data_IF_422107668750
#
_entry.id   IF_422107668750
#
_cell.length_a   1.000
_cell.length_b   1.000
_cell.length_c   1.000
_cell.angle_alpha   90.00
_cell.angle_beta   90.00
_cell.angle_gamma   90.00
#
_symmetry.space_group_name_H-M   'P 1'
#
loop_
_entity.id
_entity.type
_entity.pdbx_description
1 polymer ?
#
# COMPACT_ATOMS: atom_id res chain seq x y z
N UNK A 1 -1.70 35.69 -9.05
CA UNK A 1 -0.50 34.30 -8.14
C UNK A 1 -1.46 33.25 -7.97
N UNK A 2 -1.74 32.22 -9.35
CA UNK A 2 -2.10 30.92 -9.37
C UNK A 2 -1.56 30.10 -8.48
N UNK A 3 -2.00 29.98 -7.28
CA UNK A 3 -1.43 28.85 -6.11
C UNK A 3 -1.93 27.58 -7.06
N UNK A 4 -0.80 26.91 -7.08
CA UNK A 4 -0.61 25.50 -7.62
C UNK A 4 -0.89 24.96 -6.33
N UNK A 5 -2.33 24.41 -6.54
CA UNK A 5 -2.34 23.01 -5.56
C UNK A 5 -1.86 22.49 -5.69
N UNK A 6 -1.12 21.78 -4.26
CA UNK A 6 -0.48 20.33 -4.73
C UNK A 6 -1.14 19.32 -4.18
N UNK A 7 -1.47 19.06 -5.10
CA UNK A 7 -2.31 17.61 -4.72
C UNK A 7 -1.45 16.64 -3.93
N UNK A 8 -2.08 16.28 -3.18
CA UNK A 8 -1.76 15.03 -2.13
C UNK A 8 -1.52 13.89 -2.91
N UNK A 9 0.14 13.38 -2.71
CA UNK A 9 0.10 12.22 -2.82
C UNK A 9 -0.54 10.85 -2.06
N UNK A 10 -1.52 10.29 -2.74
CA UNK A 10 -1.61 9.13 -1.80
C UNK A 10 -0.84 7.41 -2.06
N UNK A 11 -0.58 6.84 -1.07
CA UNK A 11 -0.07 5.73 -0.98
C UNK A 11 -1.43 4.63 -0.60
N UNK A 12 -1.33 3.52 -1.02
CA UNK A 12 -2.61 2.51 -1.03
C UNK A 12 -2.44 1.37 -0.85
N UNK A 13 -2.53 0.64 0.65
CA UNK A 13 -2.66 -0.56 0.73
C UNK A 13 -4.05 -1.40 0.69
N UNK A 14 -4.17 -2.36 -0.24
CA UNK A 14 -5.30 -2.72 -0.81
C UNK A 14 -5.03 -4.26 -0.28
N UNK A 15 -6.11 -5.41 -0.63
CA UNK A 15 -6.81 -6.90 -0.21
C UNK A 15 -7.33 -7.44 -1.15
N UNK A 16 -6.36 -8.08 -2.11
CA UNK A 16 -7.23 -8.76 -3.38
C UNK A 16 -8.00 -10.27 -3.15
N UNK A 17 -9.17 -10.41 -2.94
CA UNK A 17 -9.44 -12.20 -2.77
C UNK A 17 -9.47 -12.68 -3.76
N UNK A 18 -9.61 -13.63 -3.86
CA UNK A 18 -10.03 -14.45 -5.27
C UNK A 18 -11.16 -14.77 -5.58
N UNK A 19 -11.96 -14.52 -6.88
CA UNK A 19 -12.74 -14.80 -7.69
C UNK A 19 -13.39 -16.00 -7.13
N UNK A 20 -14.36 -16.03 -6.32
CA UNK A 20 -15.13 -17.58 -6.87
C UNK A 20 -15.62 -17.94 -8.00
N UNK A 21 -15.54 -18.83 -8.24
CA UNK A 21 -16.36 -19.30 -9.70
C UNK A 21 -17.82 -19.19 -9.88
N UNK A 22 -18.52 -18.79 -8.40
CA UNK A 22 -19.99 -18.56 -9.15
C UNK A 22 -20.21 -16.75 -8.83
N UNK A 23 -18.96 -16.35 -8.70
CA UNK A 23 -19.16 -14.58 -8.83
C UNK A 23 -19.49 -13.82 -10.30
N UNK A 24 -20.93 -13.20 -10.09
CA UNK A 24 -21.58 -12.51 -10.85
C UNK A 24 -20.58 -12.39 -12.87
N UNK A 25 -21.53 -11.90 -13.44
CA UNK A 25 -21.36 -11.34 -14.76
C UNK A 25 -20.44 -10.13 -14.67
N UNK A 26 -20.70 -9.35 -13.56
CA UNK A 26 -19.96 -8.32 -13.61
C UNK A 26 -18.20 -8.39 -13.67
N UNK A 27 -18.37 -9.48 -12.49
CA UNK A 27 -16.78 -10.26 -12.01
C UNK A 27 -16.15 -10.87 -13.43
N UNK A 28 -17.04 -11.57 -13.97
CA UNK A 28 -16.75 -11.95 -15.50
C UNK A 28 -16.17 -10.98 -16.41
N UNK A 29 -16.97 -10.14 -16.34
CA UNK A 29 -16.78 -8.74 -17.53
C UNK A 29 -15.28 -7.50 -16.85
N UNK A 30 -15.00 -7.63 -15.58
CA UNK A 30 -13.69 -6.78 -15.36
C UNK A 30 -12.32 -7.81 -15.29
N UNK A 31 -12.91 -8.66 -15.87
CA UNK A 31 -11.83 -10.61 -15.89
C UNK A 31 -11.42 -10.16 -17.42
N UNK A 32 -12.53 -10.21 -18.12
CA UNK A 32 -12.68 -10.41 -19.28
C UNK A 32 -12.42 -8.88 -20.54
N UNK A 33 -12.55 -8.12 -19.71
CA UNK A 33 -11.92 -6.42 -19.98
C UNK A 33 -10.20 -6.43 -20.00
N UNK A 34 -9.66 -7.27 -19.07
CA UNK A 34 -8.24 -7.40 -19.04
C UNK A 34 -7.29 -6.09 -18.30
N UNK A 35 -8.56 -5.62 -17.63
CA UNK A 35 -8.07 -4.32 -17.23
C UNK A 35 -7.53 -4.82 -15.86
N UNK A 36 -5.98 -4.61 -15.34
CA UNK A 36 -4.99 -4.22 -14.67
C UNK A 36 -5.74 -3.13 -14.41
N UNK A 37 -6.44 -2.88 -13.19
CA UNK A 37 -7.29 -1.56 -12.81
C UNK A 37 -6.38 -0.58 -12.03
N UNK A 38 -4.65 -1.54 -11.76
CA UNK A 38 -3.83 -0.35 -11.08
C UNK A 38 -3.20 0.92 -11.43
N UNK A 39 -3.83 1.02 -12.75
CA UNK A 39 -4.03 2.63 -13.62
C UNK A 39 -5.54 3.19 -13.03
N UNK A 40 -6.08 3.01 -12.59
CA UNK A 40 -7.92 3.66 -12.43
C UNK A 40 -7.28 4.44 -11.26
N UNK A 41 -6.11 4.34 -10.56
CA UNK A 41 -5.87 5.10 -9.18
C UNK A 41 -5.60 6.59 -9.06
N UNK A 42 -5.12 7.05 -10.55
CA UNK A 42 -4.82 8.39 -10.70
C UNK A 42 -5.88 9.15 -11.46
N UNK A 43 -6.22 8.37 -11.97
CA UNK A 43 -7.40 9.48 -12.90
C UNK A 43 -8.80 9.67 -11.87
N UNK A 44 -9.31 8.87 -10.97
CA UNK A 44 -10.46 9.05 -10.54
C UNK A 44 -10.11 9.59 -9.35
N UNK A 45 -8.47 9.49 -8.86
CA UNK A 45 -8.18 10.50 -7.78
C UNK A 45 -8.43 11.54 -7.30
N UNK A 46 -7.84 11.87 -9.28
CA UNK A 46 -7.76 13.51 -9.76
C UNK A 46 -9.04 13.72 -9.72
N UNK A 47 -10.47 12.98 -10.24
CA UNK A 47 -11.34 13.29 -10.32
C UNK A 47 -12.50 13.70 -9.34
N UNK A 48 -11.73 13.01 -8.05
CA UNK A 48 -12.63 13.02 -6.66
C UNK A 48 -11.67 14.65 -6.30
N UNK A 49 -10.72 14.56 -6.14
CA UNK A 49 -9.88 15.95 -5.71
C UNK A 49 -10.20 17.27 -5.92
N UNK A 50 -10.94 17.14 -7.65
CA UNK A 50 -10.73 18.23 -8.55
C UNK A 50 -12.17 18.81 -8.13
N UNK A 51 -13.38 17.71 -8.07
CA UNK A 51 -15.10 17.85 -7.84
C UNK A 51 -15.33 17.97 -8.47
N UNK A 52 -14.52 17.94 -10.63
CA UNK A 52 -14.76 18.07 -11.70
C UNK A 52 -16.20 17.02 -11.95
N UNK A 53 -17.17 17.20 -12.48
CA UNK A 53 -18.76 16.87 -13.10
C UNK A 53 -18.55 15.36 -13.74
N UNK A 54 -18.67 14.48 -13.12
CA UNK A 54 -19.92 12.97 -13.83
C UNK A 54 -20.31 13.25 -15.29
N UNK A 55 -18.83 13.15 -15.93
CA UNK A 55 -19.39 13.14 -17.66
C UNK A 55 -18.55 11.03 -17.93
N UNK A 56 -19.65 10.74 -18.98
CA UNK A 56 -20.04 9.93 -19.06
C UNK A 56 -18.41 8.74 -19.36
N UNK A 57 -18.31 8.01 -18.11
CA UNK A 57 -17.64 7.21 -18.13
C UNK A 57 -17.65 5.64 -18.57
N UNK A 58 -16.91 5.33 -19.73
CA UNK A 58 -16.82 3.77 -20.36
C UNK A 58 -17.56 2.66 -19.31
N UNK A 59 -18.28 1.98 -19.72
CA UNK A 59 -19.03 0.64 -18.86
C UNK A 59 -17.35 -0.05 -18.07
N UNK A 60 -16.43 0.23 -19.25
CA UNK A 60 -15.14 -0.43 -18.42
C UNK A 60 -14.82 0.63 -16.94
N UNK A 61 -15.04 1.62 -17.27
CA UNK A 61 -14.55 2.02 -16.10
C UNK A 61 -15.62 2.45 -15.02
N UNK A 62 -16.60 2.39 -15.47
CA UNK A 62 -17.84 1.84 -14.59
C UNK A 62 -17.94 0.78 -13.49
N UNK A 63 -17.70 -0.53 -14.62
CA UNK A 63 -17.47 -2.06 -14.09
C UNK A 63 -16.01 -1.87 -13.17
N UNK A 64 -14.58 -1.18 -13.31
CA UNK A 64 -14.10 -0.74 -12.84
C UNK A 64 -13.66 -0.10 -11.19
N UNK A 65 -15.10 0.83 -11.60
CA UNK A 65 -15.60 1.76 -10.19
C UNK A 65 -16.00 0.77 -9.72
N UNK A 66 -16.56 -0.26 -9.74
CA UNK A 66 -16.97 -1.49 -8.92
C UNK A 66 -16.10 -2.40 -8.06
N UNK A 67 -15.31 -2.67 -8.77
CA UNK A 67 -13.78 -3.18 -8.40
C UNK A 67 -12.89 -3.35 -8.93
N UNK A 68 -11.47 -3.40 -7.89
CA UNK A 68 -10.46 -3.24 -8.62
C UNK A 68 -9.95 -4.77 -9.39
N UNK A 69 -8.70 -5.22 -10.33
CA UNK A 69 -8.75 -6.43 -10.31
C UNK A 69 -7.20 -6.51 -10.38
N UNK A 70 -6.77 -7.76 -10.29
CA UNK A 70 -4.97 -8.44 -10.14
C UNK A 70 -5.15 -9.36 -10.58
N UNK A 71 -4.21 -9.60 -11.87
CA UNK A 71 -3.49 -10.85 -12.05
C UNK A 71 -2.09 -11.12 -11.49
N UNK A 72 -2.47 -12.38 -10.17
CA UNK A 72 -1.34 -12.90 -10.02
C UNK A 72 -0.97 -14.42 -9.62
N UNK A 73 0.23 -14.68 -9.98
CA UNK A 73 0.38 -16.14 -10.18
C UNK A 73 -0.68 -17.03 -11.15
N UNK A 74 -0.89 -16.52 -12.50
CA UNK A 74 -1.79 -16.35 -13.38
C UNK A 74 -3.05 -16.89 -13.10
N UNK A 75 -3.77 -16.39 -11.61
CA UNK A 75 -4.92 -16.19 -10.87
C UNK A 75 -5.28 -14.58 -10.79
N UNK A 76 -7.01 -14.38 -11.44
CA UNK A 76 -7.64 -13.08 -11.19
C UNK A 76 -7.37 -13.12 -9.64
N UNK A 77 -7.35 -11.77 -8.84
CA UNK A 77 -8.34 -11.81 -7.58
C UNK A 77 -8.88 -10.17 -7.61
N UNK A 78 -9.72 -10.37 -7.19
CA UNK A 78 -10.98 -8.44 -6.66
C UNK A 78 -10.77 -8.19 -6.13
N UNK A 79 -10.43 -6.70 -5.60
CA UNK A 79 -10.84 -5.70 -4.18
C UNK A 79 -12.22 -4.79 -4.79
N UNK A 80 -13.42 -5.31 -3.94
CA UNK A 80 -14.76 -4.17 -4.40
C UNK A 80 -14.00 -2.94 -4.23
N UNK A 81 -14.28 -1.88 -4.62
CA UNK A 81 -13.99 -0.18 -5.29
C UNK A 81 -15.26 0.30 -4.30
N UNK A 82 -16.64 -0.18 -4.04
CA UNK A 82 -16.75 0.26 -2.73
C UNK A 82 -16.20 -0.16 -1.18
N UNK A 83 -16.20 0.68 -0.67
CA UNK A 83 -15.31 0.24 0.99
C UNK A 83 -15.72 -0.20 1.73
N UNK A 84 -16.80 -0.70 1.55
CA UNK A 84 -18.15 -1.19 2.51
C UNK A 84 -17.58 -2.67 2.99
N UNK A 85 -16.26 -3.58 2.65
CA UNK A 85 -15.44 -4.59 3.22
C UNK A 85 -14.52 -3.87 3.69
N UNK A 86 -14.13 -3.06 3.69
CA UNK A 86 -12.66 -1.95 3.80
C UNK A 86 -11.44 -2.21 3.46
N UNK A 87 -11.56 -2.97 1.92
CA UNK A 87 -10.12 -3.72 1.50
C UNK A 87 -9.54 -2.50 1.21
N UNK A 88 -9.52 -1.44 1.44
CA UNK A 88 -8.33 -0.11 0.89
C UNK A 88 -8.24 0.52 2.30
N UNK A 89 -6.69 0.80 2.36
CA UNK A 89 -6.51 1.43 3.15
C UNK A 89 -5.57 2.67 2.50
N UNK A 90 -5.69 3.69 2.78
CA UNK A 90 -5.17 5.31 2.52
C UNK A 90 -4.16 6.23 2.69
N UNK A 91 -3.26 6.37 2.71
CA UNK A 91 -2.54 7.49 2.77
C UNK A 91 -1.95 8.72 2.67
N UNK A 92 -1.47 9.66 2.67
CA UNK A 92 -1.08 10.98 1.89
C UNK A 92 0.19 11.19 2.55
N UNK A 93 0.83 11.51 1.62
CA UNK A 93 2.36 12.20 1.81
C UNK A 93 3.78 11.64 2.26
N UNK A 94 3.40 9.89 2.84
CA UNK A 94 4.02 9.11 3.22
C UNK A 94 3.38 7.98 3.35
N UNK A 95 3.89 6.30 3.37
CA UNK A 95 3.45 5.33 3.53
C UNK A 95 3.68 5.44 4.90
N UNK A 96 2.78 4.97 5.51
CA UNK A 96 2.56 4.24 6.95
C UNK A 96 3.75 3.28 7.09
N UNK A 97 4.47 3.21 7.79
CA UNK A 97 6.18 2.54 8.15
C UNK A 97 5.84 1.09 8.58
N UNK A 98 4.32 0.79 9.27
CA UNK A 98 3.53 -0.51 9.59
C UNK A 98 3.20 -0.96 8.28
N UNK A 99 2.56 -0.28 7.63
CA UNK A 99 2.54 -0.96 5.84
C UNK A 99 3.83 -1.79 5.51
N UNK A 100 5.15 -1.12 5.33
CA UNK A 100 6.40 -1.65 5.06
C UNK A 100 6.49 -3.02 5.47
N UNK A 101 6.42 -3.48 6.81
CA UNK A 101 6.39 -4.31 7.37
C UNK A 101 5.35 -5.63 6.70
N UNK A 102 4.24 -5.75 5.48
CA UNK A 102 3.81 -6.49 5.45
C UNK A 102 4.78 -6.76 4.61
N UNK A 103 5.97 -6.49 3.45
CA UNK A 103 6.39 -6.69 2.10
C UNK A 103 7.71 -6.88 2.18
N UNK A 104 8.79 -7.54 1.55
CA UNK A 104 9.72 -7.44 1.43
C UNK A 104 10.21 -7.35 -0.22
N UNK A 105 11.57 -6.66 -0.35
CA UNK A 105 11.62 -6.48 -1.92
C UNK A 105 11.69 -7.17 -3.14
N UNK A 106 11.29 -8.68 -2.53
CA UNK A 106 11.11 -10.23 -3.21
C UNK A 106 9.75 -9.91 -3.92
N UNK A 107 9.19 -9.35 -3.34
CA UNK A 107 7.68 -8.91 -3.52
C UNK A 107 7.37 -7.81 -4.42
N UNK A 108 8.45 -6.81 -4.49
CA UNK A 108 8.12 -6.00 -5.66
C UNK A 108 7.89 -6.39 -7.10
N UNK A 109 6.88 -5.59 -7.33
CA UNK A 109 6.27 -5.87 -8.89
C UNK A 109 6.34 -4.59 -10.06
N UNK A 110 7.10 -4.53 -10.70
CA UNK A 110 6.97 -3.28 -11.89
C UNK A 110 5.80 -3.71 -12.92
N UNK A 111 4.98 -2.88 -12.91
CA UNK A 111 3.71 -2.65 -14.29
C UNK A 111 4.52 -2.15 -15.33
N UNK A 112 4.58 -2.67 -16.39
CA UNK A 112 5.11 -2.50 -17.81
C UNK A 112 4.42 -1.42 -18.24
N UNK A 113 3.02 -0.98 -17.56
CA UNK A 113 2.21 0.03 -18.58
C UNK A 113 2.42 1.39 -18.02
N UNK A 114 3.15 1.25 -16.49
CA UNK A 114 3.05 2.95 -16.08
C UNK A 114 4.48 2.90 -14.77
N UNK A 115 4.98 1.62 -14.95
CA UNK A 115 6.37 1.99 -14.27
C UNK A 115 6.47 1.86 -12.92
N UNK A 116 5.10 1.67 -12.30
CA UNK A 116 5.31 2.13 -10.77
C UNK A 116 5.39 0.99 -9.84
N UNK A 117 6.27 1.28 -8.99
CA UNK A 117 6.87 0.07 -8.05
C UNK A 117 5.15 -0.51 -6.87
N UNK A 118 4.85 -1.32 -7.14
CA UNK A 118 3.93 -2.09 -6.67
C UNK A 118 4.53 -3.61 -6.01
N UNK A 119 4.26 -3.69 -4.19
CA UNK A 119 4.64 -4.43 -3.62
C UNK A 119 3.49 -5.75 -3.70
N UNK A 120 3.59 -7.00 -4.51
CA UNK A 120 2.41 -7.87 -4.53
C UNK A 120 2.85 -8.81 -3.36
N UNK A 121 2.53 -8.79 -2.05
CA UNK A 121 2.89 -10.01 -1.04
C UNK A 121 1.34 -10.88 -1.14
N UNK A 122 1.77 -12.33 -1.53
CA UNK A 122 0.72 -12.90 -0.63
C UNK A 122 0.19 -13.38 0.92
N UNK A 123 -1.14 -12.90 1.13
CA UNK A 123 -1.95 -12.89 2.49
C UNK A 123 -1.08 -13.89 3.51
N UNK A 124 -0.42 -14.96 3.64
CA UNK A 124 0.23 -15.57 4.25
C UNK A 124 1.69 -15.32 4.10
N UNK A 125 2.31 -14.67 4.08
CA UNK A 125 3.79 -13.98 4.20
C UNK A 125 3.58 -12.51 4.65
N UNK A 126 2.73 -11.92 4.21
CA UNK A 126 1.75 -10.34 4.43
C UNK A 126 1.64 -10.53 5.97
N UNK A 127 0.91 -11.77 6.66
CA UNK A 127 0.47 -12.16 7.96
C UNK A 127 1.76 -12.35 8.95
N UNK A 128 2.35 -13.59 8.41
CA UNK A 128 3.59 -14.16 8.85
C UNK A 128 4.17 -12.52 9.15
N UNK A 129 4.83 -11.95 8.58
CA UNK A 129 5.63 -10.54 8.40
C UNK A 129 5.36 -9.73 9.83
N UNK A 130 3.22 -9.53 9.50
CA UNK A 130 3.04 -8.37 10.73
C UNK A 130 3.14 -9.51 12.01
N UNK A 131 3.01 -10.86 12.09
CA UNK A 131 2.52 -11.44 13.48
C UNK A 131 4.42 -11.27 14.06
N UNK A 132 5.17 -11.97 13.23
CA UNK A 132 6.57 -11.53 13.83
C UNK A 132 7.04 -10.24 14.63
N UNK A 133 6.89 -9.04 13.78
CA UNK A 133 7.02 -7.57 14.21
C UNK A 133 5.89 -7.46 15.42
N UNK A 134 4.54 -7.53 15.27
CA UNK A 134 4.09 -7.11 16.46
C UNK A 134 4.43 -8.43 17.27
N UNK A 135 4.68 -9.40 17.95
CA UNK A 135 5.83 -10.69 18.32
C UNK A 135 6.52 -9.55 18.78
N UNK A 136 7.57 -8.73 18.07
CA UNK A 136 8.83 -8.63 18.90
C UNK A 136 8.52 -7.24 18.89
N UNK A 137 7.57 -6.52 19.04
CA UNK A 137 7.12 -5.24 19.56
C UNK A 137 6.73 -5.67 20.49
N UNK A 138 5.33 -6.29 21.09
CA UNK A 138 5.23 -6.90 22.12
C UNK A 138 6.15 -6.81 23.37
N UNK A 139 7.07 -7.79 22.80
CA UNK A 139 8.46 -8.33 23.77
C UNK A 139 9.60 -7.27 24.39
N UNK A 140 9.41 -6.49 23.12
CA UNK A 140 10.56 -5.48 23.52
C UNK A 140 10.31 -3.96 23.60
N UNK A 141 9.46 -3.54 23.15
CA UNK A 141 8.43 -2.25 23.89
C UNK A 141 6.84 -2.12 23.57
N UNK A 142 7.21 -2.71 24.78
CA UNK A 142 5.51 -3.23 25.50
C UNK A 142 4.52 -2.22 25.52
N UNK A 143 4.78 -0.96 26.24
CA UNK A 143 4.21 0.57 26.27
C UNK A 143 4.25 1.05 25.26
N UNK A 144 5.20 0.89 23.63
CA UNK A 144 5.55 1.91 22.60
C UNK A 144 6.22 2.84 23.05
N UNK A 145 6.70 3.10 24.21
CA UNK A 145 7.84 4.26 24.30
C UNK A 145 9.16 4.75 23.30
N UNK A 146 9.72 3.43 22.81
CA UNK A 146 10.65 3.95 21.33
C UNK A 146 9.95 3.96 20.01
N UNK A 147 9.44 2.82 20.22
CA UNK A 147 8.66 2.57 18.61
C UNK A 147 7.02 2.79 18.43
N UNK A 148 6.57 3.50 19.37
CA UNK A 148 4.79 3.83 19.33
C UNK A 148 4.22 3.79 18.43
N UNK A 149 4.45 4.72 17.54
CA UNK A 149 3.84 5.03 15.87
C UNK A 149 3.81 3.72 15.17
N UNK A 150 5.18 3.07 15.34
CA UNK A 150 5.28 1.91 13.90
C UNK A 150 4.66 1.13 14.89
N UNK A 151 4.97 0.82 15.87
CA UNK A 151 3.64 -0.29 17.05
C UNK A 151 2.33 -0.54 16.42
N UNK A 152 1.68 0.95 16.86
CA UNK A 152 -0.06 1.29 16.63
C UNK A 152 0.04 0.95 14.88
N UNK A 153 0.24 1.59 14.01
CA UNK A 153 0.22 1.13 12.88
C UNK A 153 0.54 -0.41 12.52
N UNK A 154 1.43 -1.23 12.74
CA UNK A 154 1.71 -2.26 12.81
C UNK A 154 0.64 -3.82 13.22
N UNK A 155 0.31 -2.86 14.52
CA UNK A 155 -0.86 -3.61 15.33
C UNK A 155 -2.26 -3.21 14.22
N UNK A 156 -2.70 -2.74 14.19
CA UNK A 156 -3.72 -1.87 13.39
C UNK A 156 -3.87 -2.58 12.60
N UNK A 157 -2.57 -2.70 11.52
CA UNK A 157 -2.71 -3.40 10.08
C UNK A 157 -2.67 -4.93 10.28
N UNK A 158 -1.65 -5.75 11.20
CA UNK A 158 -2.39 -7.23 11.56
C UNK A 158 -3.66 -7.38 11.82
N UNK A 159 -4.59 -6.68 12.61
CA UNK A 159 -6.14 -6.65 12.71
C UNK A 159 -6.55 -6.39 11.52
N UNK A 160 -5.87 -5.62 11.08
CA UNK A 160 -6.98 -5.29 9.62
C UNK A 160 -6.68 -6.26 8.45
N UNK A 161 -5.82 -7.07 8.58
CA UNK A 161 -5.72 -8.56 7.99
C UNK A 161 -5.98 -9.62 8.20
N UNK A 162 -6.49 -9.67 9.49
CA UNK A 162 -7.95 -10.48 10.04
C UNK A 162 -8.63 -10.82 9.46
N UNK A 163 -9.34 -9.81 8.64
CA UNK A 163 -10.86 -9.62 8.49
C UNK A 163 -10.85 -10.42 7.01
N UNK A 164 -9.60 -10.86 6.29
CA UNK A 164 -9.30 -10.91 4.93
C UNK A 164 -9.43 -12.81 4.43
N UNK A 165 -9.89 -13.47 3.88
CA UNK A 165 -9.66 -14.89 3.08
C UNK A 165 -7.53 -15.13 3.62
N UNK A 166 -7.20 -16.37 3.66
CA UNK A 166 -5.84 -16.63 3.86
C UNK A 166 -5.15 -16.91 2.63
N UNK A 167 -6.10 -16.72 0.95
CA UNK A 167 -5.62 -17.15 -0.09
C UNK A 167 -5.69 -15.56 -0.76
N UNK A 168 -5.72 -14.82 -0.31
CA UNK A 168 -5.44 -13.30 -0.70
C UNK A 168 -4.41 -12.68 -1.26
N UNK A 169 -4.59 -11.85 -1.86
CA UNK A 169 -2.68 -11.13 -2.25
C UNK A 169 -3.07 -10.05 -1.49
N UNK A 170 -1.87 -9.32 -0.87
CA UNK A 170 -2.07 -7.87 -0.35
C UNK A 170 -1.05 -6.76 -1.27
N UNK A 171 -1.50 -5.89 -1.91
CA UNK A 171 -0.65 -4.78 -2.30
C UNK A 171 -0.74 -3.56 -2.03
N UNK A 172 0.45 -2.80 -1.57
CA UNK A 172 1.27 -1.92 -1.24
C UNK A 172 1.88 -1.39 -2.80
N UNK A 173 0.90 -0.50 -3.37
CA UNK A 173 1.00 0.77 -4.53
C UNK A 173 1.62 1.76 -3.56
N UNK A 174 2.57 2.08 -3.98
CA UNK A 174 3.02 3.61 -4.25
C UNK A 174 3.38 4.75 -5.19
N UNK A 175 2.29 3.79 -6.14
CA UNK A 175 2.55 5.08 -7.48
C UNK A 175 2.21 6.41 -7.22
N UNK A 176 1.08 6.56 -6.10
CA UNK A 176 1.13 7.58 -5.65
C UNK A 176 2.28 8.75 -5.24
N UNK A 177 3.00 8.41 -4.74
CA UNK A 177 4.44 8.88 -4.64
C UNK A 177 5.12 9.85 -5.82
N UNK A 178 4.40 9.88 -6.76
CA UNK A 178 4.43 10.68 -8.13
C UNK A 178 5.55 10.87 -8.71
N UNK A 179 6.52 11.84 -9.19
CA UNK A 179 7.69 12.27 -10.03
C UNK A 179 8.66 12.65 -9.26
N UNK A 180 8.49 13.11 -7.57
CA UNK A 180 9.57 13.47 -7.23
C UNK A 180 10.04 12.48 -6.19
N UNK A 181 9.47 11.37 -6.17
CA UNK A 181 10.04 10.56 -4.94
C UNK A 181 11.13 9.28 -6.20
N UNK A 182 10.39 8.85 -7.54
CA UNK A 182 10.91 8.82 -8.89
C UNK A 182 12.24 9.58 -9.16
N UNK A 183 12.07 10.48 -9.55
CA UNK A 183 12.99 11.35 -9.73
C UNK A 183 14.03 11.93 -8.83
N UNK A 184 14.15 11.57 -7.64
CA UNK A 184 14.65 11.39 -6.48
C UNK A 184 16.00 10.39 -6.09
N UNK A 185 15.52 9.30 -6.13
CA UNK A 185 15.64 7.42 -5.65
C UNK A 185 14.73 6.80 -6.02
N UNK A 186 14.92 6.56 -7.34
CA UNK A 186 13.94 5.10 -7.71
C UNK A 186 14.18 3.69 -7.31
N UNK A 187 15.43 3.35 -6.24
CA UNK A 187 15.08 2.62 -5.54
C UNK A 187 14.63 2.92 -4.16
N UNK A 188 14.13 4.00 -3.80
CA UNK A 188 13.78 4.08 -2.28
C UNK A 188 12.55 3.28 -1.82
N UNK A 189 11.51 2.95 -2.36
CA UNK A 189 10.18 2.65 -2.04
C UNK A 189 11.30 0.61 -1.60
N UNK A 190 12.09 -0.01 -2.67
CA UNK A 190 13.01 -0.82 -2.26
C UNK A 190 14.01 -0.90 -0.78
N UNK A 191 14.67 0.43 -0.54
CA UNK A 191 15.55 0.48 0.43
C UNK A 191 14.23 0.41 1.70
N UNK A 192 13.66 1.53 1.75
CA UNK A 192 12.29 1.64 2.50
C UNK A 192 11.94 0.39 3.52
N UNK A 193 11.45 -0.96 2.21
CA UNK A 193 10.77 -2.42 2.35
C UNK A 193 12.42 -3.03 3.43
N UNK A 194 13.28 -3.23 3.25
CA UNK A 194 14.64 -3.50 3.43
C UNK A 194 14.99 -3.01 4.97
N UNK A 195 15.15 -1.69 5.39
CA UNK A 195 15.53 -1.10 6.46
C UNK A 195 13.95 -1.01 7.57
N UNK A 196 12.58 -1.01 7.18
CA UNK A 196 11.71 -1.47 8.25
C UNK A 196 12.10 -3.19 8.24
N UNK A 197 12.41 -4.26 7.75
CA UNK A 197 12.59 -5.22 8.01
C UNK A 197 14.04 -5.69 8.35
N UNK A 198 15.03 -4.73 8.10
CA UNK A 198 16.11 -4.87 9.04
C UNK A 198 15.86 -4.00 10.47
N UNK A 199 15.09 -2.71 10.65
CA UNK A 199 14.44 -2.72 12.00
C UNK A 199 13.94 -3.46 12.90
N UNK A 200 12.81 -4.68 12.15
CA UNK A 200 12.03 -5.44 13.20
C UNK A 200 12.94 -6.27 13.51
N UNK A 201 14.48 -7.02 12.64
CA UNK A 201 15.47 -7.76 12.71
C UNK A 201 15.88 -7.52 14.12
N UNK A 202 16.48 -5.90 14.17
CA UNK A 202 16.76 -5.99 15.10
C UNK A 202 16.51 -5.58 16.81
N UNK A 203 15.13 -5.10 16.21
CA UNK A 203 14.01 -5.60 17.62
C UNK A 203 14.09 -6.79 18.15
N UNK A 204 13.66 -7.83 17.17
CA UNK A 204 13.58 -8.99 17.51
C UNK A 204 15.01 -9.33 17.88
N UNK A 205 16.09 -9.48 18.10
CA UNK A 205 17.23 -9.39 18.22
C UNK A 205 17.71 -8.56 19.71
N UNK A 206 16.57 -7.71 20.35
CA UNK A 206 16.31 -7.20 21.48
C UNK A 206 17.55 -5.91 21.65
N UNK A 207 17.67 -5.36 20.25
CA UNK A 207 18.86 -4.27 19.91
C UNK A 207 17.91 -2.87 19.58
N UNK A 208 17.26 -3.13 20.94
CA UNK A 208 16.06 -1.71 21.12
C UNK A 208 16.37 -0.47 20.54
N UNK A 209 17.11 0.26 21.02
CA UNK A 209 18.21 1.36 20.73
C UNK A 209 18.51 1.92 19.14
N UNK A 210 19.15 0.69 18.41
CA UNK A 210 19.45 0.75 17.33
C UNK A 210 18.21 0.54 16.43
N UNK A 211 17.03 0.11 16.58
CA UNK A 211 15.54 -0.56 15.90
C UNK A 211 15.15 0.94 15.94
N UNK A 212 14.84 1.70 17.41
CA UNK A 212 14.58 3.02 17.71
C UNK A 212 15.46 4.34 16.41
N UNK A 213 16.70 4.15 16.33
CA UNK A 213 17.43 4.61 15.54
C UNK A 213 17.11 4.85 13.95
N UNK A 214 17.30 3.55 13.87
CA UNK A 214 16.83 2.90 11.97
C UNK A 214 15.37 3.81 11.83
N UNK A 215 14.43 3.33 12.64
CA UNK A 215 13.08 3.85 12.70
C UNK A 215 12.75 5.27 12.31
N UNK A 216 13.72 6.21 13.04
CA UNK A 216 13.88 7.21 13.38
C UNK A 216 14.43 8.23 11.99
N UNK A 217 15.52 7.74 11.95
CA UNK A 217 16.13 8.03 9.78
C UNK A 217 15.08 8.08 9.38
N UNK A 218 14.55 6.68 8.98
CA UNK A 218 13.88 6.42 7.90
C UNK A 218 12.68 7.69 8.06
N UNK A 219 11.70 7.88 8.86
CA UNK A 219 10.76 8.51 9.28
C UNK A 219 10.89 9.88 8.75
N UNK A 220 12.21 10.17 9.39
CA UNK A 220 12.83 11.84 9.05
C UNK A 220 13.00 12.00 7.06
N UNK A 221 13.23 10.60 6.80
CA UNK A 221 13.34 10.82 5.35
C UNK A 221 12.24 10.95 4.88
N UNK A 222 11.63 10.42 5.12
CA UNK A 222 9.77 10.48 3.97
C UNK A 222 9.60 11.47 4.68
N UNK A 223 9.56 12.35 6.04
CA UNK A 223 8.93 13.84 6.18
C UNK A 223 9.92 14.72 5.42
N UNK A 224 11.29 14.66 4.80
CA UNK A 224 11.66 15.41 3.98
C UNK A 224 10.87 15.87 2.89
N UNK A 225 10.94 13.81 2.11
CA UNK A 225 9.96 13.97 0.83
C UNK A 225 8.68 14.74 0.69
N UNK A 226 8.06 14.54 2.14
CA UNK A 226 6.53 15.05 2.19
C UNK A 226 6.72 16.58 2.02
N UNK A 227 7.56 17.12 2.74
CA UNK A 227 7.78 18.78 3.00
C UNK A 227 8.42 19.13 1.75
N UNK A 228 9.36 19.06 0.81
CA UNK A 228 9.34 19.33 -0.59
C UNK A 228 8.44 19.37 -1.77
N UNK A 229 7.20 18.46 -1.19
CA UNK A 229 6.37 18.25 -2.04
C UNK A 229 5.09 19.82 -2.24
N UNK A 230 5.16 19.71 -0.61
CA UNK A 230 4.40 20.77 0.22
C UNK A 230 4.72 21.88 -0.30
N UNK A 231 6.17 22.12 -0.80
CA UNK A 231 6.67 23.51 -0.91
C UNK A 231 6.89 23.58 -2.59
N UNK A 232 6.40 22.71 -3.14
CA UNK A 232 6.41 22.96 -4.81
C UNK A 232 5.06 24.02 -5.49
#
# INVERSE_FOLDING_TARGET
MRLTEVLPYAVYLRVYEPVSPSESAATQRVVDAGLDTSAVTLAQQRQALLGVTRSAQSPAVQAAAAAFALRYDGRTFLAPAADEAGHVRVATWRPPLGWLVLVADSDLHADPSDGHPRFRTPMPYARRRAGRAVAALRRHDPEGELLGALRTETIETARWLERFGGDGVVELDLAGLGPIVRDLDPDEPIRSAREVADTMDALAAGRTELAADMHSQLRERWATYALRERAS
#
